data_IF_808962246557
#
_entry.id   IF_808962246557
#
_cell.length_a   1.000
_cell.length_b   1.000
_cell.length_c   1.000
_cell.angle_alpha   90.00
_cell.angle_beta   90.00
_cell.angle_gamma   90.00
#
_symmetry.space_group_name_H-M   'P 1'
#
loop_
_entity.id
_entity.type
_entity.pdbx_description
1 polymer ?
#
# COMPACT_ATOMS: atom_id res chain seq x y z
N UNK A 1 18.44 -4.28 17.30
CA UNK A 1 17.43 -4.52 16.65
C UNK A 1 16.18 -5.84 16.88
N UNK A 2 14.70 -5.05 16.65
CA UNK A 2 13.81 -6.49 16.53
C UNK A 2 13.86 -7.92 15.94
N UNK A 3 14.71 -7.98 14.82
CA UNK A 3 14.36 -8.85 14.11
C UNK A 3 15.51 -10.46 15.07
N UNK A 4 16.39 -9.75 15.48
CA UNK A 4 17.40 -10.70 16.53
C UNK A 4 17.12 -11.10 17.55
N UNK A 5 16.09 -9.86 18.79
CA UNK A 5 15.63 -10.36 19.42
C UNK A 5 14.09 -11.30 19.59
N UNK A 6 13.95 -11.50 18.22
CA UNK A 6 12.45 -12.62 17.78
C UNK A 6 13.22 -13.76 17.11
N UNK A 7 14.10 -13.61 16.92
CA UNK A 7 14.84 -14.25 15.74
C UNK A 7 14.27 -15.08 14.16
N UNK A 8 13.37 -14.01 13.75
CA UNK A 8 12.73 -13.76 12.56
C UNK A 8 13.34 -12.31 11.95
N UNK A 9 13.49 -12.49 10.57
CA UNK A 9 13.32 -11.19 9.86
C UNK A 9 12.11 -10.40 9.86
N UNK A 10 12.17 -9.26 10.42
CA UNK A 10 10.96 -8.30 10.60
C UNK A 10 11.59 -7.23 9.21
N UNK A 11 10.57 -6.76 8.40
CA UNK A 11 10.55 -6.27 7.10
C UNK A 11 10.65 -4.85 7.45
N UNK A 12 11.24 -3.68 6.59
CA UNK A 12 10.59 -2.57 6.57
C UNK A 12 10.17 -1.77 5.58
N UNK A 13 9.23 -0.98 5.41
CA UNK A 13 8.88 -0.73 4.51
C UNK A 13 8.36 0.89 4.74
N UNK A 14 9.81 1.91 4.58
CA UNK A 14 9.58 3.46 4.61
C UNK A 14 8.78 3.78 3.79
N UNK A 15 8.16 4.98 3.55
CA UNK A 15 7.72 6.16 2.70
C UNK A 15 8.35 7.08 2.81
N UNK A 16 8.52 7.81 1.24
CA UNK A 16 8.94 8.93 0.77
C UNK A 16 7.71 9.89 1.03
N UNK A 17 7.44 10.89 1.70
CA UNK A 17 6.45 11.97 1.37
C UNK A 17 6.49 13.27 0.73
N UNK A 18 6.63 13.31 -0.82
CA UNK A 18 6.49 14.43 -0.92
C UNK A 18 7.80 14.90 -1.63
N UNK A 19 8.76 14.05 -1.65
CA UNK A 19 10.51 13.73 -2.39
C UNK A 19 10.37 15.33 -3.92
N UNK A 20 9.32 15.45 -4.44
CA UNK A 20 9.27 16.83 -5.23
C UNK A 20 9.35 17.80 -4.55
N UNK A 21 8.63 18.26 -3.44
CA UNK A 21 9.17 19.49 -2.57
C UNK A 21 10.25 19.43 -2.02
N UNK A 22 10.87 18.56 -1.08
CA UNK A 22 11.66 18.31 -0.71
C UNK A 22 13.25 18.68 -1.67
N UNK A 23 13.06 17.77 -2.86
CA UNK A 23 13.82 18.82 -4.09
C UNK A 23 13.47 20.42 -4.09
N UNK A 24 13.06 20.28 -4.39
CA UNK A 24 12.75 22.18 -4.59
C UNK A 24 13.19 23.12 -3.50
N UNK A 25 13.52 22.52 -2.23
CA UNK A 25 14.20 23.00 -1.21
C UNK A 25 15.79 22.37 -1.01
N UNK A 26 16.25 21.75 -1.81
CA UNK A 26 17.38 21.22 -1.80
C UNK A 26 17.95 20.13 -1.22
N UNK A 27 16.89 19.52 -0.60
CA UNK A 27 16.80 18.19 0.05
C UNK A 27 16.22 16.66 -0.55
N UNK A 28 16.98 16.59 -1.78
CA UNK A 28 16.80 15.39 -2.14
C UNK A 28 16.56 13.96 -1.18
N UNK A 29 15.82 12.88 -1.40
CA UNK A 29 15.72 12.28 -0.72
C UNK A 29 16.08 10.56 -0.54
N UNK A 30 16.36 10.69 -1.79
CA UNK A 30 16.04 9.23 -2.87
C UNK A 30 17.83 8.45 -2.44
N UNK A 31 18.68 9.67 -2.71
CA UNK A 31 20.08 9.28 -2.92
C UNK A 31 20.27 9.08 -0.94
N UNK A 32 19.96 9.65 -0.42
CA UNK A 32 20.51 9.59 1.56
C UNK A 32 19.01 8.69 2.08
N UNK A 33 18.18 8.20 1.84
CA UNK A 33 17.57 7.25 1.90
C UNK A 33 18.49 5.82 1.66
N UNK A 34 18.87 5.46 0.01
CA UNK A 34 19.63 4.54 -0.10
C UNK A 34 20.79 4.50 0.54
N UNK A 35 21.51 5.32 0.54
CA UNK A 35 23.19 5.34 1.61
C UNK A 35 22.86 4.87 3.29
N UNK A 36 21.75 5.44 3.80
CA UNK A 36 21.40 5.05 5.12
C UNK A 36 20.88 3.23 5.01
N UNK A 37 19.87 2.96 4.02
CA UNK A 37 19.69 1.46 4.17
C UNK A 37 20.82 0.77 3.82
N UNK A 38 21.92 1.17 3.09
CA UNK A 38 23.05 0.42 2.52
C UNK A 38 24.44 0.10 3.98
N UNK A 39 24.21 1.33 4.57
CA UNK A 39 24.73 1.42 5.50
C UNK A 39 24.45 0.64 6.91
N UNK A 40 23.03 0.41 7.06
CA UNK A 40 22.29 -0.60 7.75
C UNK A 40 22.51 -2.22 6.98
N UNK A 41 23.02 -2.30 6.16
CA UNK A 41 23.01 -3.76 5.38
C UNK A 41 21.81 -4.00 4.72
N UNK A 42 20.60 -3.16 4.43
CA UNK A 42 19.98 -3.30 3.63
C UNK A 42 20.24 -2.79 2.02
N UNK A 43 20.45 -3.70 1.20
CA UNK A 43 20.94 -3.72 -0.21
C UNK A 43 20.57 -4.35 -0.92
N UNK A 44 19.74 -3.91 -2.32
CA UNK A 44 19.39 -4.85 -3.88
C UNK A 44 17.93 -4.89 -3.06
N UNK A 45 17.92 -5.73 -4.36
CA UNK A 45 16.48 -6.67 -4.13
C UNK A 45 16.10 -7.52 -3.38
N UNK A 46 17.26 -8.33 -2.98
CA UNK A 46 17.03 -9.16 -1.50
C UNK A 46 16.78 -8.46 -0.20
N UNK A 47 17.38 -7.70 -0.38
CA UNK A 47 16.65 -6.81 1.61
C UNK A 47 15.25 -6.79 1.57
N UNK A 48 14.87 -6.88 3.30
CA UNK A 48 13.73 -6.65 3.71
C UNK A 48 13.14 -5.67 3.75
N UNK A 49 13.55 -4.81 2.26
CA UNK A 49 12.79 -3.31 2.50
C UNK A 49 11.97 -3.33 1.06
N UNK A 50 10.77 -2.99 1.43
CA UNK A 50 9.82 -1.64 0.28
C UNK A 50 9.83 -0.72 0.29
N UNK A 51 10.54 0.31 -0.95
CA UNK A 51 10.41 1.65 -0.48
C UNK A 51 8.97 2.07 -0.91
N UNK A 52 8.16 2.70 -0.46
CA UNK A 52 6.57 3.31 -1.06
C UNK A 52 6.72 5.14 -1.39
N UNK A 53 6.24 5.41 -2.26
CA UNK A 53 5.45 6.88 -2.29
C UNK A 53 4.25 6.89 -3.39
N UNK A 54 3.93 8.20 -3.03
CA UNK A 54 2.81 8.20 -3.83
C UNK A 54 3.00 9.35 -4.76
N UNK A 55 3.93 9.75 -5.05
CA UNK A 55 4.73 10.27 -6.22
C UNK A 55 5.67 9.23 -7.31
N UNK A 56 5.25 10.06 -8.61
CA UNK A 56 6.08 8.31 -9.27
C UNK A 56 7.83 8.99 -10.02
N UNK A 57 7.85 10.25 -10.03
CA UNK A 57 9.23 10.34 -10.25
C UNK A 57 10.62 9.89 -9.20
N UNK A 58 9.76 9.85 -8.34
CA UNK A 58 10.84 9.31 -6.88
C UNK A 58 11.15 7.65 -7.26
N UNK A 59 10.20 6.80 -7.30
CA UNK A 59 10.14 5.63 -7.58
C UNK A 59 10.76 4.89 -8.98
N UNK A 60 10.76 6.22 -9.53
CA UNK A 60 11.81 5.87 -11.37
C UNK A 60 12.43 5.84 -11.39
N UNK A 61 13.25 7.03 -10.42
CA UNK A 61 15.38 7.34 -9.88
C UNK A 61 15.15 6.34 -9.33
N UNK A 62 14.49 6.04 -7.55
CA UNK A 62 15.20 4.62 -6.95
C UNK A 62 15.35 3.59 -7.61
N UNK A 63 14.41 3.06 -8.61
CA UNK A 63 14.36 1.94 -9.69
C UNK A 63 15.63 2.11 -10.65
N UNK A 64 15.84 3.10 -11.04
CA UNK A 64 17.86 3.11 -11.76
C UNK A 64 18.72 3.11 -10.55
N UNK A 65 18.66 3.49 -9.30
CA UNK A 65 19.54 3.65 -8.05
C UNK A 65 20.19 2.47 -7.52
N UNK A 66 19.35 1.75 -7.21
CA UNK A 66 19.64 0.93 -6.35
C UNK A 66 18.52 -0.44 -6.01
N UNK A 67 17.89 -1.08 -7.09
CA UNK A 67 17.32 -2.22 -7.08
C UNK A 67 16.65 -2.50 -6.10
N UNK A 68 16.07 -1.99 -4.97
CA UNK A 68 15.29 -2.13 -3.99
C UNK A 68 13.94 -2.21 -4.82
N UNK A 69 12.91 -3.87 -3.80
CA UNK A 69 11.77 -3.67 -4.31
C UNK A 69 10.62 -2.11 -4.13
N UNK A 70 9.61 -1.75 -5.24
CA UNK A 70 9.17 -0.46 -5.34
C UNK A 70 7.73 -0.66 -4.96
N UNK A 71 6.98 0.00 -4.06
CA UNK A 71 5.60 0.45 -3.70
C UNK A 71 5.34 1.52 -4.28
N UNK A 72 4.79 2.05 -5.31
CA UNK A 72 3.71 2.78 -6.20
C UNK A 72 1.99 2.96 -5.13
N UNK A 73 1.56 3.69 -3.78
CA UNK A 73 0.63 4.14 -3.50
C UNK A 73 -0.46 4.92 -4.58
N UNK A 74 -1.94 4.37 -4.17
CA UNK A 74 -2.15 5.36 -4.99
C UNK A 74 -3.34 5.55 -4.00
N UNK A 75 -3.95 6.83 -4.29
CA UNK A 75 -5.20 7.31 -3.02
C UNK A 75 -6.55 6.95 -4.24
N UNK A 76 -7.48 7.20 -3.48
CA UNK A 76 -8.81 7.08 -4.14
C UNK A 76 -9.39 8.07 -4.90
N UNK A 77 -8.72 8.95 -4.91
CA UNK A 77 -8.99 10.53 -5.98
C UNK A 77 -7.66 11.08 -5.56
N UNK A 78 -7.98 12.40 -6.69
CA UNK A 78 -6.97 12.72 -6.81
C UNK A 78 -5.32 12.84 -7.88
N UNK A 79 -4.43 13.19 -7.42
CA UNK A 79 -3.15 12.55 -8.16
C UNK A 79 -1.92 12.86 -7.46
N UNK A 80 -0.50 12.08 -8.05
CA UNK A 80 0.49 12.35 -7.58
C UNK A 80 1.16 13.90 -7.72
N UNK A 81 1.54 14.27 -6.28
CA UNK A 81 2.16 15.47 -6.19
C UNK A 81 2.77 16.22 -6.94
N UNK A 82 3.86 15.17 -7.55
CA UNK A 82 4.97 15.30 -8.79
C UNK A 82 3.87 15.75 -9.90
N UNK A 83 3.20 14.93 -10.40
CA UNK A 83 2.30 15.32 -11.49
C UNK A 83 1.51 16.30 -11.20
N UNK A 84 0.96 16.81 -10.47
CA UNK A 84 0.36 17.94 -9.88
C UNK A 84 1.59 18.93 -10.49
N UNK A 85 2.90 19.23 -9.52
CA UNK A 85 3.77 20.46 -9.63
C UNK A 85 3.97 20.41 -11.49
N UNK A 86 4.34 19.00 -11.68
CA UNK A 86 4.41 19.45 -13.30
C UNK A 86 3.79 19.65 -14.54
N UNK A 87 2.37 19.66 -13.89
CA UNK A 87 1.18 20.13 -14.40
C UNK A 87 1.09 18.89 -15.48
N UNK A 88 0.91 17.24 -15.67
CA UNK A 88 1.02 16.35 -16.17
C UNK A 88 -0.30 16.09 -16.56
N UNK A 89 -1.05 16.08 -15.31
CA UNK A 89 -2.71 15.97 -15.52
C UNK A 89 -2.66 14.48 -15.45
N UNK A 90 -1.78 13.85 -15.07
CA UNK A 90 -2.04 12.42 -14.60
C UNK A 90 -2.97 12.29 -13.16
N UNK A 91 -3.73 11.91 -13.13
CA UNK A 91 -4.44 11.35 -11.86
C UNK A 91 -4.17 10.11 -11.31
N UNK A 92 -4.61 9.56 -10.35
CA UNK A 92 -4.85 8.52 -9.67
C UNK A 92 -5.87 7.35 -10.42
N UNK A 93 -6.67 7.86 -11.13
CA UNK A 93 -7.82 7.18 -11.75
C UNK A 93 -7.29 6.93 -13.07
N UNK A 94 -6.43 7.85 -13.94
CA UNK A 94 -5.22 6.99 -14.55
C UNK A 94 -4.33 5.67 -14.19
N UNK A 95 -3.73 5.68 -12.73
CA UNK A 95 -2.98 4.97 -12.85
C UNK A 95 -3.67 3.26 -12.34
N UNK A 96 -5.07 3.79 -12.30
CA UNK A 96 -5.49 2.10 -11.83
C UNK A 96 -5.84 1.64 -13.25
N UNK A 97 -6.25 1.92 -14.35
CA UNK A 97 -6.60 1.36 -15.57
C UNK A 97 -5.58 -0.01 -15.72
N UNK A 98 -5.72 -0.76 -16.89
CA UNK A 98 -4.82 -1.25 -16.96
C UNK A 98 -3.83 -0.76 -17.78
N UNK A 99 -3.80 -0.14 -18.83
CA UNK A 99 -2.17 0.67 -19.33
C UNK A 99 -1.76 1.29 -18.06
N UNK A 100 -2.37 2.11 -17.21
CA UNK A 100 -1.91 2.48 -16.20
C UNK A 100 -0.65 1.80 -14.68
N UNK A 101 -1.66 0.66 -14.64
CA UNK A 101 -1.15 -0.92 -14.16
C UNK A 101 0.14 -1.22 -14.99
N UNK A 102 0.25 -1.09 -15.96
CA UNK A 102 1.29 -1.39 -17.29
C UNK A 102 2.32 -0.56 -16.93
N UNK A 103 1.95 0.96 -17.01
CA UNK A 103 3.20 1.93 -16.69
C UNK A 103 3.69 1.78 -14.96
N UNK A 104 3.30 1.50 -14.33
CA UNK A 104 3.43 1.07 -12.94
C UNK A 104 4.54 0.07 -12.80
N UNK A 105 4.50 -1.24 -13.49
CA UNK A 105 4.87 -2.44 -13.39
C UNK A 105 6.28 -1.93 -14.41
N UNK A 106 6.41 -0.87 -14.82
CA UNK A 106 8.66 -0.58 -15.47
C UNK A 106 8.94 -0.38 -14.41
N UNK A 107 8.31 -0.02 -13.14
CA UNK A 107 9.42 0.85 -12.27
C UNK A 107 9.02 0.40 -10.70
N UNK A 108 8.23 -0.28 -10.83
CA UNK A 108 7.51 -1.01 -9.69
C UNK A 108 7.07 -2.08 -9.37
N UNK A 109 7.22 -3.01 -8.63
CA UNK A 109 7.01 -4.47 -7.87
C UNK A 109 5.54 -4.12 -7.72
N UNK A 110 5.30 -3.57 -6.42
CA UNK A 110 3.75 -3.68 -5.73
C UNK A 110 2.77 -2.48 -6.23
N UNK A 111 1.87 -2.28 -6.46
CA UNK A 111 0.53 -1.76 -6.09
C UNK A 111 -0.05 -1.27 -5.16
N UNK A 112 -0.13 -0.07 -4.42
CA UNK A 112 -0.60 -0.20 -3.11
C UNK A 112 -2.08 0.95 -3.04
N UNK A 113 -3.19 0.32 -3.56
CA UNK A 113 -4.50 1.61 -3.59
C UNK A 113 -5.00 1.67 -2.14
N UNK A 114 -5.30 2.45 -1.96
CA UNK A 114 -6.51 2.73 -0.77
C UNK A 114 -7.71 2.00 -1.49
N UNK A 115 -8.22 0.50 -0.01
CA UNK A 115 -8.84 -0.26 -0.03
C UNK A 115 -10.34 -0.71 -0.70
N UNK A 116 -10.84 0.66 -1.03
CA UNK A 116 -12.02 0.86 -1.63
C UNK A 116 -12.13 0.33 -3.09
N UNK A 117 -10.41 1.31 -4.08
CA UNK A 117 -10.46 0.25 -5.43
C UNK A 117 -10.26 -1.11 -5.26
N UNK A 118 -10.25 -1.66 -4.19
CA UNK A 118 -10.43 -3.35 -4.90
C UNK A 118 -11.72 -3.98 -4.52
N UNK A 119 -11.95 -3.57 -3.19
CA UNK A 119 -13.87 -3.81 -2.83
C UNK A 119 -14.44 -2.30 -2.43
N UNK A 120 -15.30 -1.97 -3.08
CA UNK A 120 -15.61 -0.79 -3.13
C UNK A 120 -17.20 -1.03 -1.89
N UNK A 121 -17.59 0.28 -1.42
CA UNK A 121 -18.97 0.05 -0.44
C UNK A 121 -20.06 0.29 -1.05
N UNK A 122 -21.24 -0.68 -0.65
CA UNK A 122 -22.55 -0.50 -1.25
C UNK A 122 -23.11 0.99 -0.53
N UNK A 123 -24.16 0.69 -1.31
CA UNK A 123 -25.36 1.95 -0.83
C UNK A 123 -25.25 2.04 0.89
N UNK A 124 -25.39 0.61 1.35
CA UNK A 124 -25.46 0.63 2.68
C UNK A 124 -24.27 0.79 3.49
N UNK A 125 -23.70 1.14 2.75
CA UNK A 125 -22.00 1.25 3.34
C UNK A 125 -21.26 -0.12 3.96
N UNK A 126 -21.76 -1.20 3.43
CA UNK A 126 -21.51 -3.05 3.17
C UNK A 126 -20.29 -3.02 2.37
N UNK A 127 -19.70 -4.10 2.39
CA UNK A 127 -18.39 -4.02 1.24
C UNK A 127 -19.30 -5.14 0.08
N UNK A 128 -19.05 -4.47 -1.07
CA UNK A 128 -19.50 -4.61 -2.68
C UNK A 128 -18.88 -5.39 -3.18
N UNK A 129 -19.43 -6.00 -4.48
CA UNK A 129 -18.06 -6.98 -5.29
C UNK A 129 -16.95 -6.25 -5.20
N UNK A 130 -16.00 -7.00 -5.35
CA UNK A 130 -14.42 -7.21 -6.00
C UNK A 130 -14.19 -6.80 -6.87
N UNK A 131 -13.65 -5.66 -6.96
CA UNK A 131 -13.47 -5.32 -8.42
C UNK A 131 -12.28 -5.89 -9.29
N UNK A 132 -12.40 -5.50 -10.49
CA UNK A 132 -10.99 -6.51 -11.59
C UNK A 132 -9.74 -6.03 -11.30
N UNK A 133 -9.44 -4.85 -10.42
CA UNK A 133 -7.78 -4.55 -10.17
C UNK A 133 -6.86 -5.40 -9.39
N UNK A 134 -7.22 -6.24 -8.99
CA UNK A 134 -6.24 -7.09 -8.15
C UNK A 134 -5.90 -8.64 -9.42
N UNK A 135 -6.58 -8.90 -10.32
CA UNK A 135 -6.65 -9.47 -11.64
C UNK A 135 -5.81 -8.60 -12.48
N UNK A 136 -6.26 -7.09 -12.93
CA UNK A 136 -5.63 -6.60 -13.96
C UNK A 136 -3.59 -6.09 -13.45
N UNK A 137 -3.82 -6.05 -12.00
CA UNK A 137 -2.63 -5.79 -11.67
C UNK A 137 -1.79 -7.14 -11.54
N UNK A 138 -2.03 -8.10 -10.98
CA UNK A 138 -1.37 -9.39 -11.05
C UNK A 138 -1.30 -9.76 -12.47
N UNK A 139 -1.75 -9.38 -13.73
CA UNK A 139 -1.85 -9.37 -14.99
C UNK A 139 -0.51 -8.71 -15.49
N UNK A 140 -0.51 -7.40 -14.67
CA UNK A 140 0.91 -7.14 -15.12
C UNK A 140 1.85 -6.78 -14.68
N UNK A 141 2.25 -7.73 -13.80
CA UNK A 141 3.23 -8.23 -12.96
C UNK A 141 3.68 -7.74 -11.39
N UNK A 142 2.45 -7.66 -10.45
CA UNK A 142 2.37 -5.97 -9.63
C UNK A 142 1.69 -7.13 -8.91
N UNK A 143 2.61 -7.02 -7.65
CA UNK A 143 1.79 -7.60 -6.03
C UNK A 143 0.67 -6.68 -5.78
N UNK A 144 -0.07 -6.60 -4.83
CA UNK A 144 -1.02 -6.01 -4.53
C UNK A 144 -1.49 -5.51 -3.40
N UNK A 145 -1.03 -4.54 -2.21
CA UNK A 145 -1.10 -4.38 -0.75
C UNK A 145 -2.04 -3.08 -0.58
N UNK A 146 -3.26 -3.39 -0.01
CA UNK A 146 -3.97 -2.60 0.60
C UNK A 146 -3.92 -1.67 1.14
N UNK A 147 -4.48 -0.48 1.65
CA UNK A 147 -4.35 0.72 2.95
C UNK A 147 -5.43 1.05 2.79
N UNK A 148 -5.27 1.85 4.63
CA UNK A 148 -5.46 1.53 5.43
C UNK A 148 -6.48 0.27 6.37
N UNK A 149 -6.51 -0.55 6.92
CA UNK A 149 -7.23 -1.23 7.13
C UNK A 149 -7.18 -0.76 9.06
N UNK A 150 -8.46 -0.26 9.36
CA UNK A 150 -8.62 0.49 11.00
C UNK A 150 -9.56 -0.50 11.42
N UNK A 151 -9.07 -0.59 12.89
CA UNK A 151 -10.73 -1.26 13.42
C UNK A 151 -11.82 -0.80 13.67
N UNK A 152 -11.71 1.15 13.80
CA UNK A 152 -12.46 1.65 14.40
C UNK A 152 -13.91 1.63 13.60
N UNK A 153 -15.22 1.73 14.30
CA UNK A 153 -16.51 1.64 13.23
C UNK A 153 -16.48 2.55 11.88
N UNK A 154 -15.82 3.65 12.04
CA UNK A 154 -15.79 4.57 11.47
C UNK A 154 -14.95 4.37 9.88
N UNK A 155 -14.30 3.39 9.64
CA UNK A 155 -13.26 2.94 9.01
C UNK A 155 -13.71 1.42 8.82
N UNK A 156 -14.69 1.21 9.36
CA UNK A 156 -15.11 -0.20 8.54
C UNK A 156 -16.34 -0.26 7.50
N UNK A 157 -16.75 -1.51 6.77
CA UNK A 157 -17.72 -0.85 6.12
C UNK A 157 -18.75 -1.74 7.30
N UNK A 158 -19.99 -1.98 7.16
CA UNK A 158 -21.63 -1.87 8.05
C UNK A 158 -21.38 -2.60 8.67
N UNK A 159 -21.45 -3.89 7.70
CA UNK A 159 -21.46 -5.38 7.78
C UNK A 159 -20.20 -5.80 9.25
N UNK A 160 -19.34 -5.02 8.93
CA UNK A 160 -18.17 -5.21 10.28
C UNK A 160 -17.95 -4.42 11.15
N UNK A 161 -19.05 -3.47 11.68
CA UNK A 161 -19.55 -2.48 12.56
C UNK A 161 -19.84 -3.48 13.51
N UNK A 162 -19.68 -3.17 14.79
CA UNK A 162 -20.16 -3.51 16.11
C UNK A 162 -21.10 -2.85 16.99
N UNK A 163 -22.04 -2.74 17.56
CA UNK A 163 -22.83 -2.01 18.51
C UNK A 163 -21.95 -1.59 19.44
N UNK A 164 -22.07 -0.23 19.85
CA UNK A 164 -22.79 0.76 19.58
C UNK A 164 -21.78 1.22 17.87
N UNK A 165 -23.10 1.73 17.12
CA UNK A 165 -22.49 1.59 15.83
C UNK A 165 -22.16 3.39 16.00
N UNK A 166 -22.62 4.19 16.42
CA UNK A 166 -21.96 5.69 16.26
C UNK A 166 -20.87 6.07 17.22
N UNK A 167 -20.14 5.18 17.47
CA UNK A 167 -19.16 5.29 18.71
C UNK A 167 -17.86 5.42 17.87
N UNK A 168 -17.04 6.33 18.00
CA UNK A 168 -16.15 6.86 16.98
C UNK A 168 -14.95 5.86 17.29
N UNK A 169 -14.44 5.35 18.42
CA UNK A 169 -13.94 4.23 19.06
C UNK A 169 -14.09 3.07 19.32
N UNK A 170 -15.47 2.48 19.23
CA UNK A 170 -15.43 1.12 18.69
C UNK A 170 -15.39 0.91 17.97
N UNK A 171 -14.34 -0.72 18.20
CA UNK A 171 -13.85 -1.72 17.49
C UNK A 171 -14.87 -2.68 17.08
N UNK A 172 -14.47 -3.00 15.41
CA UNK A 172 -15.72 -4.12 14.89
C UNK A 172 -14.79 -5.23 14.66
N UNK A 173 -14.66 -5.48 13.73
CA UNK A 173 -14.69 -7.04 13.36
C UNK A 173 -13.64 -6.67 11.77
N UNK A 174 -12.42 -6.05 12.38
CA UNK A 174 -11.61 -6.05 11.28
C UNK A 174 -10.86 -6.97 10.67
N UNK A 175 -10.78 -8.28 11.49
CA UNK A 175 -10.15 -9.08 10.97
C UNK A 175 -11.07 -10.00 9.82
N UNK A 176 -12.15 -10.14 10.04
CA UNK A 176 -13.69 -10.08 8.90
C UNK A 176 -13.27 -9.57 7.72
N UNK A 177 -13.02 -7.94 7.94
CA UNK A 177 -12.85 -6.96 6.73
C UNK A 177 -11.60 -7.89 5.87
N UNK A 178 -10.36 -7.59 6.77
CA UNK A 178 -8.87 -7.82 5.90
C UNK A 178 -9.79 -9.61 5.53
N UNK A 179 -9.75 -10.47 5.88
CA UNK A 179 -10.01 -11.71 5.34
C UNK A 179 -10.57 -11.86 3.73
N UNK A 180 -11.71 -10.88 3.56
CA UNK A 180 -12.49 -10.41 2.71
C UNK A 180 -11.51 -9.79 1.32
N UNK A 181 -10.80 -8.92 1.72
CA UNK A 181 -9.41 -8.59 1.02
C UNK A 181 -8.67 -9.63 0.55
N UNK A 182 -8.30 -10.49 1.55
CA UNK A 182 -7.40 -11.79 1.12
C UNK A 182 -8.23 -12.47 0.33
N UNK A 183 -9.28 -13.33 0.55
CA UNK A 183 -10.09 -13.60 -0.83
C UNK A 183 -10.57 -13.21 -1.56
N UNK A 184 -10.68 -11.58 -2.11
CA UNK A 184 -9.80 -11.11 -3.57
C UNK A 184 -8.56 -11.01 -3.76
N UNK A 185 -7.83 -11.87 -3.19
CA UNK A 185 -6.47 -12.13 -4.17
C UNK A 185 -5.20 -11.01 -3.51
N UNK A 186 -5.71 -10.07 -2.46
CA UNK A 186 -4.80 -8.97 -2.55
C UNK A 186 -3.69 -9.76 -1.53
N UNK A 187 -2.15 -9.49 -1.65
CA UNK A 187 -1.03 -9.87 -1.47
C UNK A 187 -0.57 -9.61 0.25
N UNK A 188 -0.91 -8.33 0.44
CA UNK A 188 -0.19 -7.74 1.86
C UNK A 188 -1.38 -6.97 2.03
N UNK A 189 -1.75 -6.83 3.56
CA UNK A 189 -2.71 -5.11 4.13
C UNK A 189 -1.83 -4.42 5.09
N UNK A 190 -2.06 -3.46 4.72
CA UNK A 190 -1.05 -1.88 6.12
C UNK A 190 -2.48 -2.24 6.69
N UNK A 191 -2.32 -2.34 8.45
CA UNK A 191 -2.82 -2.12 9.51
C UNK A 191 -2.69 -1.32 10.64
N UNK A 192 -3.51 -0.50 11.37
CA UNK A 192 -3.07 0.21 12.47
C UNK A 192 -3.52 -0.64 13.61
N UNK A 193 -3.70 -2.00 13.43
CA UNK A 193 -3.97 -3.12 14.36
C UNK A 193 -3.41 -4.45 13.90
N UNK A 194 -1.69 -4.34 14.21
CA UNK A 194 -1.28 -6.05 13.47
C UNK A 194 -1.71 -7.44 14.41
N UNK A 195 -2.55 -7.13 15.74
CA UNK A 195 -3.26 -8.51 16.01
C UNK A 195 -4.34 -8.71 15.13
N UNK A 196 -5.23 -7.83 14.80
CA UNK A 196 -6.36 -8.32 13.85
C UNK A 196 -5.67 -9.38 12.64
N UNK A 197 -5.22 -8.16 12.00
CA UNK A 197 -3.88 -8.76 10.70
C UNK A 197 -3.18 -10.15 10.60
N UNK A 198 -3.21 -10.27 11.82
CA UNK A 198 -2.16 -11.74 12.21
C UNK A 198 -3.13 -13.25 12.53
N UNK A 199 -4.32 -12.44 13.20
CA UNK A 199 -5.40 -12.97 13.11
C UNK A 199 -6.35 -13.53 11.80
N UNK A 200 -6.88 -12.89 11.32
CA UNK A 200 -7.29 -13.27 9.88
C UNK A 200 -5.98 -13.55 8.85
N UNK A 201 -5.15 -13.76 8.84
CA UNK A 201 -3.86 -14.16 8.26
C UNK A 201 -3.83 -15.69 8.41
N UNK A 202 -4.00 -16.34 10.20
CA UNK A 202 -3.94 -17.16 10.48
C UNK A 202 -4.98 -18.10 9.85
N UNK A 203 -6.62 -17.75 9.73
CA UNK A 203 -7.40 -18.02 9.69
C UNK A 203 -7.68 -18.58 8.41
N UNK A 204 -6.81 -17.61 7.39
CA UNK A 204 -6.72 -17.69 6.05
C UNK A 204 -6.10 -19.30 5.24
N UNK A 205 -5.15 -19.38 6.12
CA UNK A 205 -4.61 -20.68 6.31
C UNK A 205 -4.68 -22.13 6.05
N UNK A 206 -6.17 -22.54 6.86
CA UNK A 206 -6.69 -23.30 7.78
C UNK A 206 -7.55 -24.06 6.57
N UNK A 207 -7.77 -23.71 5.21
CA UNK A 207 -8.59 -23.53 4.62
C UNK A 207 -7.62 -23.99 2.97
#
# INVERSE_FOLDING_TARGET
>A
GESRARNKTIGLVPELKHPSYFKSIGLPLERRLVDVLAANGYRGRDAAVFIQSFETGNLKELHAMAGYRLVQLVAADGAPHDAVAAGSGLTYADMITPDGLRAIARYADVVAPYKTIVIPRDAGGALGTPTRFVREARGAGLAVHVWTMRPENPFLPSDFRAAPVASPSRRGDAAGEIRAYLEAGVDAIFTDDPASGRRAVDSSRKH
#
